data_IF_532914001462
#
_entry.id   IF_532914001462
#
_cell.length_a   1.000
_cell.length_b   1.000
_cell.length_c   1.000
_cell.angle_alpha   90.00
_cell.angle_beta   90.00
_cell.angle_gamma   90.00
#
_symmetry.space_group_name_H-M   'P 1'
#
loop_
_entity.id
_entity.type
_entity.pdbx_description
1 polymer ?
#
# COMPACT_ATOMS: atom_id res chain seq x y z
N UNK A 1 25.07 -12.37 -39.12
CA UNK A 1 24.02 -11.93 -39.35
C UNK A 1 23.12 -10.73 -38.38
N UNK A 2 22.59 -9.71 -38.91
CA UNK A 2 21.97 -8.89 -37.62
C UNK A 2 20.56 -9.00 -37.83
N UNK A 3 20.47 -9.09 -36.31
CA UNK A 3 18.99 -9.10 -35.80
C UNK A 3 18.31 -7.70 -36.25
N UNK A 4 17.15 -7.96 -36.80
CA UNK A 4 16.12 -6.80 -36.78
C UNK A 4 15.27 -6.32 -35.87
N UNK A 5 15.77 -5.37 -35.32
CA UNK A 5 15.10 -4.54 -34.03
C UNK A 5 13.73 -4.32 -34.94
N UNK A 6 12.58 -4.67 -34.19
CA UNK A 6 11.22 -4.79 -34.71
C UNK A 6 10.55 -3.40 -33.97
N UNK A 7 10.41 -1.93 -34.73
CA UNK A 7 10.10 -0.26 -34.18
C UNK A 7 8.54 -0.86 -33.76
N UNK A 8 7.71 -1.41 -32.81
CA UNK A 8 6.51 -0.73 -32.63
C UNK A 8 6.17 0.29 -32.82
N UNK A 9 5.09 0.36 -33.38
CA UNK A 9 4.01 1.12 -34.15
C UNK A 9 3.36 1.96 -32.41
N UNK A 10 3.98 3.25 -32.88
CA UNK A 10 3.27 4.44 -32.05
C UNK A 10 2.05 4.98 -32.32
N UNK A 11 1.11 4.56 -31.47
CA UNK A 11 -0.03 5.46 -31.47
C UNK A 11 0.06 6.72 -30.80
N UNK A 12 -0.06 7.82 -31.60
CA UNK A 12 0.29 9.32 -32.03
C UNK A 12 -1.59 9.12 -31.58
N UNK A 13 -1.42 9.91 -30.13
CA UNK A 13 -2.94 10.23 -29.51
C UNK A 13 -2.80 11.60 -30.24
N UNK A 14 -4.68 11.54 -30.57
CA UNK A 14 -4.77 12.98 -30.95
C UNK A 14 -5.22 14.13 -30.18
N UNK A 15 -4.41 15.07 -30.42
CA UNK A 15 -4.87 16.24 -29.59
C UNK A 15 -6.38 16.35 -28.63
N UNK A 16 -6.92 16.26 -29.98
CA UNK A 16 -9.04 16.63 -29.44
C UNK A 16 -9.36 15.60 -28.94
N UNK A 17 -8.72 14.82 -28.92
CA UNK A 17 -9.35 13.29 -27.84
C UNK A 17 -9.25 13.22 -26.43
N UNK A 18 -7.73 14.43 -25.80
CA UNK A 18 -7.76 14.28 -24.76
C UNK A 18 -8.41 15.37 -24.35
N UNK A 19 -8.65 16.24 -25.02
CA UNK A 19 -9.81 17.24 -24.53
C UNK A 19 -11.10 17.04 -24.40
N UNK A 20 -12.08 16.19 -25.13
CA UNK A 20 -13.05 15.53 -24.94
C UNK A 20 -12.84 14.85 -23.80
N UNK A 21 -11.70 13.84 -23.17
CA UNK A 21 -11.81 13.09 -21.90
C UNK A 21 -11.97 13.87 -20.89
N UNK A 22 -11.23 14.78 -21.09
CA UNK A 22 -10.88 16.21 -19.30
C UNK A 22 -12.39 16.49 -19.62
N UNK A 23 -12.89 17.09 -20.61
CA UNK A 23 -14.66 17.75 -20.48
C UNK A 23 -15.51 16.73 -19.87
N UNK A 24 -15.31 15.76 -20.20
CA UNK A 24 -16.63 14.51 -20.08
C UNK A 24 -16.04 14.40 -17.92
N UNK A 25 -14.62 14.28 -17.83
CA UNK A 25 -14.44 14.29 -16.34
C UNK A 25 -14.90 15.55 -15.65
N UNK A 26 -14.70 17.14 -16.14
CA UNK A 26 -15.42 17.85 -14.90
C UNK A 26 -16.81 17.98 -15.34
N UNK A 27 -17.81 17.33 -16.18
CA UNK A 27 -18.85 17.34 -15.70
C UNK A 27 -19.52 15.92 -15.59
N UNK A 28 -18.80 15.08 -15.15
CA UNK A 28 -19.32 14.34 -13.71
C UNK A 28 -19.12 15.02 -12.58
N UNK A 29 -18.39 15.71 -11.98
CA UNK A 29 -17.85 15.92 -10.76
C UNK A 29 -19.22 17.30 -10.18
N UNK A 30 -20.00 17.61 -11.17
CA UNK A 30 -20.35 19.12 -11.00
C UNK A 30 -22.41 18.14 -10.34
N UNK A 31 -22.08 17.68 -10.52
CA UNK A 31 -23.45 16.56 -10.34
C UNK A 31 -24.31 16.07 -8.98
N UNK A 32 -22.99 16.40 -8.13
CA UNK A 32 -23.12 15.91 -6.76
C UNK A 32 -23.57 16.77 -5.19
N UNK A 33 -23.41 18.49 -5.22
CA UNK A 33 -23.26 19.09 -4.45
C UNK A 33 -24.34 19.97 -4.48
N UNK A 34 -25.56 19.99 -4.77
CA UNK A 34 -26.70 20.66 -4.86
C UNK A 34 -28.10 19.97 -4.22
N UNK A 35 -27.87 19.22 -2.90
CA UNK A 35 -29.10 19.19 -1.91
C UNK A 35 -28.16 19.59 -0.35
N UNK A 36 -28.10 20.62 0.04
CA UNK A 36 -28.57 20.68 1.32
C UNK A 36 -28.16 22.25 1.42
N UNK A 37 -29.00 23.03 1.26
CA UNK A 37 -29.23 24.39 1.75
C UNK A 37 -31.02 24.19 1.97
N UNK A 38 -31.51 24.09 2.90
CA UNK A 38 -32.42 24.15 3.99
C UNK A 38 -32.72 24.99 5.63
N UNK A 39 -32.33 25.91 5.46
CA UNK A 39 -32.79 27.24 6.70
C UNK A 39 -33.32 26.14 8.10
N UNK A 40 -32.74 26.56 9.32
CA UNK A 40 -33.00 27.37 10.18
C UNK A 40 -32.89 28.18 10.70
N UNK A 41 -33.55 29.47 10.85
CA UNK A 41 -33.37 30.46 11.93
C UNK A 41 -33.99 29.85 13.09
N UNK A 42 -33.49 31.00 14.29
CA UNK A 42 -33.65 31.19 15.45
C UNK A 42 -33.36 30.51 16.85
N UNK A 43 -32.60 30.76 17.23
CA UNK A 43 -32.86 31.45 18.60
C UNK A 43 -31.31 31.67 19.23
N UNK A 44 -30.96 32.38 19.86
CA UNK A 44 -29.98 32.69 21.04
C UNK A 44 -29.88 32.40 22.59
N UNK A 45 -29.34 31.32 22.74
CA UNK A 45 -28.87 31.57 24.25
C UNK A 45 -27.78 31.01 24.72
N UNK A 46 -27.30 31.26 26.01
CA UNK A 46 -26.07 31.49 26.24
C UNK A 46 -25.04 30.30 26.58
N UNK A 47 -23.73 31.34 25.90
CA UNK A 47 -22.20 30.56 26.59
C UNK A 47 -22.17 29.67 27.58
N UNK A 48 -22.01 28.51 27.50
CA UNK A 48 -21.04 27.47 28.46
C UNK A 48 -20.23 27.00 27.33
N UNK A 49 -18.58 27.22 27.60
CA UNK A 49 -17.39 27.30 27.00
C UNK A 49 -17.30 26.17 27.82
N UNK A 50 -17.83 24.65 27.30
CA UNK A 50 -16.98 23.16 27.65
C UNK A 50 -16.23 22.86 26.72
N UNK A 51 -14.94 22.91 26.66
CA UNK A 51 -13.93 22.59 25.97
C UNK A 51 -13.79 21.00 25.65
N UNK A 52 -15.13 21.00 24.63
CA UNK A 52 -15.19 19.17 23.93
C UNK A 52 -13.48 19.04 23.18
N UNK A 53 -12.92 18.16 24.16
CA UNK A 53 -11.69 17.76 23.21
C UNK A 53 -12.35 16.67 22.49
N UNK A 54 -12.21 16.99 21.32
CA UNK A 54 -12.25 16.35 20.13
C UNK A 54 -11.00 15.27 19.79
N UNK A 55 -11.59 13.88 20.95
CA UNK A 55 -10.34 12.88 20.78
C UNK A 55 -10.89 12.38 18.98
N UNK A 56 -9.59 12.74 18.26
CA UNK A 56 -9.57 12.26 17.19
C UNK A 56 -9.52 10.43 17.14
N UNK A 57 -10.19 10.20 16.16
CA UNK A 57 -10.27 8.36 16.25
C UNK A 57 -8.82 8.08 16.14
N UNK A 58 -8.09 7.84 16.44
CA UNK A 58 -6.78 7.24 16.34
C UNK A 58 -7.14 6.22 15.42
N UNK A 59 -6.40 5.95 13.94
CA UNK A 59 -6.57 4.82 12.98
C UNK A 59 -5.99 3.69 13.87
N UNK A 60 -6.72 2.88 14.67
CA UNK A 60 -6.28 1.53 15.34
C UNK A 60 -5.70 0.78 13.95
N UNK A 61 -4.14 0.40 14.02
CA UNK A 61 -3.71 -0.83 13.32
C UNK A 61 -5.01 -1.75 13.18
N UNK A 62 -5.09 -2.43 11.63
CA UNK A 62 -5.67 -3.29 11.66
C UNK A 62 -5.44 -4.86 12.08
N UNK A 63 -5.90 -5.25 13.03
CA UNK A 63 -5.49 -6.34 13.32
C UNK A 63 -4.92 -7.39 12.56
N UNK A 64 -3.82 -8.25 12.69
CA UNK A 64 -3.42 -9.05 11.59
C UNK A 64 -4.37 -10.41 11.40
N UNK A 65 -4.47 -10.66 10.11
CA UNK A 65 -5.03 -11.87 9.86
C UNK A 65 -4.31 -13.18 9.56
N UNK A 66 -3.05 -12.89 9.86
CA UNK A 66 -2.70 -14.25 9.99
C UNK A 66 -1.38 -13.57 10.42
N UNK A 67 -0.92 -14.66 11.33
CA UNK A 67 0.57 -14.46 12.33
C UNK A 67 1.84 -14.43 11.69
N UNK A 68 2.90 -13.51 11.94
CA UNK A 68 4.03 -14.09 11.11
C UNK A 68 4.54 -15.16 11.24
N UNK A 69 4.99 -15.74 10.77
CA UNK A 69 6.15 -16.82 10.76
C UNK A 69 6.95 -17.02 10.57
N UNK A 70 7.57 -16.26 10.80
CA UNK A 70 9.47 -16.05 11.03
C UNK A 70 10.07 -17.00 9.97
N UNK A 71 9.52 -16.93 8.78
CA UNK A 71 10.35 -16.89 7.92
C UNK A 71 11.66 -16.41 7.18
N UNK A 72 11.50 -15.17 7.91
CA UNK A 72 12.80 -14.32 7.18
C UNK A 72 13.79 -14.26 7.98
N UNK A 73 13.44 -15.10 8.89
CA UNK A 73 14.94 -16.14 9.95
C UNK A 73 14.94 -15.04 10.99
N UNK A 74 16.32 -15.24 12.04
CA UNK A 74 16.59 -14.77 12.93
C UNK A 74 17.15 -13.40 13.33
N UNK A 75 16.71 -12.95 14.40
CA UNK A 75 17.30 -11.34 14.46
C UNK A 75 16.42 -10.22 13.42
N UNK A 76 14.95 -11.00 13.01
CA UNK A 76 13.87 -10.45 12.30
C UNK A 76 12.75 -10.24 12.93
N UNK A 77 12.66 -8.67 13.11
CA UNK A 77 11.60 -8.34 14.01
C UNK A 77 10.40 -7.48 13.00
N UNK A 78 9.30 -7.85 13.62
CA UNK A 78 7.99 -7.16 12.50
C UNK A 78 8.11 -5.56 13.10
N UNK A 79 8.24 -4.47 11.95
CA UNK A 79 8.25 -3.04 11.86
C UNK A 79 6.96 -2.77 11.24
N UNK A 80 6.78 -3.47 10.64
CA UNK A 80 5.14 -2.91 10.02
C UNK A 80 4.44 -3.96 9.34
N UNK A 81 3.09 -4.09 9.09
CA UNK A 81 2.12 -4.89 8.69
C UNK A 81 1.09 -4.37 7.80
N UNK A 82 0.43 -4.98 6.54
CA UNK A 82 -0.74 -4.88 6.03
C UNK A 82 -1.77 -6.12 6.10
N UNK A 83 -3.28 -5.63 6.27
CA UNK A 83 -3.69 -6.70 5.53
C UNK A 83 -3.77 -6.57 4.23
N UNK A 84 -4.08 -8.31 3.77
CA UNK A 84 -4.01 -8.12 2.24
C UNK A 84 -5.40 -8.53 2.14
N UNK A 85 -6.12 -8.06 1.82
CA UNK A 85 -7.71 -7.78 2.16
C UNK A 85 -8.37 -8.42 3.00
N UNK A 86 -8.97 -9.72 3.00
CA UNK A 86 -9.65 -11.15 3.68
C UNK A 86 -8.74 -12.21 3.67
N UNK A 87 -7.67 -11.95 2.53
CA UNK A 87 -7.14 -13.40 2.73
C UNK A 87 -5.51 -13.68 3.26
N UNK A 88 -5.33 -12.58 3.87
CA UNK A 88 -4.05 -12.73 4.72
C UNK A 88 -3.03 -11.90 5.26
N UNK A 89 -2.07 -11.37 5.15
CA UNK A 89 -1.62 -10.29 6.21
C UNK A 89 0.48 -9.97 5.39
N UNK A 90 0.56 -9.22 4.77
CA UNK A 90 1.95 -8.83 4.51
C UNK A 90 2.77 -8.25 5.28
N UNK A 91 3.82 -8.76 5.59
CA UNK A 91 4.58 -8.42 6.87
C UNK A 91 5.68 -7.87 6.13
N UNK A 92 6.55 -6.70 6.93
CA UNK A 92 7.78 -5.69 6.71
C UNK A 92 8.57 -6.25 8.22
N UNK A 93 9.62 -6.75 7.92
CA UNK A 93 10.16 -6.72 9.05
C UNK A 93 12.16 -6.21 8.88
N UNK A 94 12.40 -6.44 9.87
CA UNK A 94 13.92 -5.34 9.87
C UNK A 94 14.94 -6.18 10.83
N UNK A 95 15.92 -6.60 10.22
CA UNK A 95 17.27 -6.98 10.70
C UNK A 95 18.35 -5.92 11.69
N UNK A 96 17.94 -5.61 12.42
CA UNK A 96 19.56 -4.30 13.16
C UNK A 96 20.77 -4.78 12.75
N UNK A 97 21.34 -5.97 13.11
CA UNK A 97 22.59 -6.71 12.63
C UNK A 97 22.90 -6.53 11.38
N UNK A 98 21.87 -6.65 10.60
CA UNK A 98 22.63 -6.95 9.03
C UNK A 98 21.99 -5.74 8.13
N UNK A 99 21.33 -4.96 8.83
CA UNK A 99 20.66 -3.41 8.14
C UNK A 99 19.90 -4.08 6.92
N UNK A 100 18.69 -5.34 6.73
CA UNK A 100 18.18 -5.59 6.16
C UNK A 100 17.04 -5.57 6.21
N UNK A 101 15.82 -4.94 5.92
CA UNK A 101 13.99 -5.52 5.56
C UNK A 101 14.34 -6.50 5.05
N UNK A 102 12.95 -7.36 5.36
CA UNK A 102 12.34 -8.53 5.12
C UNK A 102 10.92 -8.76 4.58
N UNK A 103 10.40 -8.90 3.73
CA UNK A 103 8.58 -9.18 3.48
C UNK A 103 8.58 -10.53 3.32
N UNK A 104 6.92 -10.60 3.76
CA UNK A 104 6.53 -12.00 3.60
C UNK A 104 4.82 -11.76 3.39
N UNK A 105 4.44 -12.17 2.73
CA UNK A 105 3.04 -12.45 2.61
C UNK A 105 2.52 -13.76 2.85
N UNK A 106 1.59 -13.89 4.19
CA UNK A 106 1.33 -14.68 5.18
C UNK A 106 0.11 -14.82 4.41
N UNK A 107 -0.76 -16.15 4.66
CA UNK A 107 -2.33 -16.74 4.15
C UNK A 107 -2.65 -16.77 5.60
N UNK A 108 -3.87 -16.01 5.81
CA UNK A 108 -4.87 -16.73 6.92
C UNK A 108 -5.38 -17.98 6.88
N UNK A 109 -5.69 -18.27 6.12
CA UNK A 109 -5.93 -19.99 6.02
C UNK A 109 -4.92 -20.59 4.60
N UNK A 110 -4.01 -21.36 4.95
CA UNK A 110 -3.15 -22.67 4.07
C UNK A 110 -4.24 -23.34 3.93
N UNK A 111 -3.90 -23.68 2.71
CA UNK A 111 -4.66 -24.52 1.72
C UNK A 111 -4.13 -25.27 0.18
N UNK A 112 -5.19 -24.67 -0.45
CA UNK A 112 -4.32 -25.52 -2.13
C UNK A 112 -4.11 -24.66 -2.46
N UNK A 113 -2.91 -24.17 -3.36
CA UNK A 113 -1.59 -23.23 -3.67
C UNK A 113 -3.18 -22.55 -4.46
N UNK A 114 -2.36 -20.74 -4.23
CA UNK A 114 -2.95 -19.94 -5.24
C UNK A 114 -1.75 -18.99 -5.26
N UNK A 115 -2.09 -18.28 -6.28
CA UNK A 115 -1.44 -16.72 -7.24
C UNK A 115 -1.12 -16.40 -5.54
N UNK A 116 0.30 -15.57 -5.24
CA UNK A 116 0.23 -14.84 -4.24
C UNK A 116 1.97 -13.45 -5.28
N UNK A 117 2.22 -12.98 -4.04
CA UNK A 117 3.25 -11.88 -4.84
C UNK A 117 4.08 -11.58 -2.53
N UNK A 118 5.08 -11.48 -2.36
CA UNK A 118 5.84 -10.62 -1.88
C UNK A 118 6.93 -9.51 -2.57
N UNK A 119 6.33 -8.34 -2.27
CA UNK A 119 7.23 -7.45 -2.82
C UNK A 119 7.92 -5.93 -2.15
N UNK A 120 8.96 -5.75 -1.92
CA UNK A 120 9.47 -4.64 -1.65
C UNK A 120 10.23 -3.98 -2.41
N UNK A 121 10.30 -2.23 -2.33
CA UNK A 121 11.80 -1.55 -2.98
C UNK A 121 11.77 -0.75 -1.93
N UNK A 122 12.45 -0.42 -2.34
CA UNK A 122 13.28 1.68 -1.27
C UNK A 122 12.89 2.71 -2.65
N UNK A 123 12.66 3.68 -1.59
CA UNK A 123 11.96 4.87 -2.09
C UNK A 123 13.10 5.07 -3.59
N UNK A 124 14.44 4.93 -3.75
CA UNK A 124 15.61 5.15 -4.76
C UNK A 124 15.52 4.36 -5.45
N UNK A 125 14.86 3.21 -5.49
CA UNK A 125 15.15 1.94 -6.57
C UNK A 125 13.83 1.61 -7.41
N UNK A 126 14.12 1.58 -8.54
CA UNK A 126 12.84 1.45 -9.68
C UNK A 126 12.87 0.20 -9.82
N UNK A 127 13.43 -0.95 -9.23
CA UNK A 127 13.23 -2.54 -9.38
C UNK A 127 13.00 -2.74 -8.58
N UNK A 128 11.87 -3.35 -8.00
CA UNK A 128 11.28 -3.76 -7.10
C UNK A 128 11.82 -5.54 -6.68
N UNK A 129 12.10 -5.22 -5.50
CA UNK A 129 13.09 -7.36 -5.35
C UNK A 129 11.18 -8.02 -4.83
N UNK A 130 10.97 -8.92 -5.92
CA UNK A 130 9.89 -9.92 -5.22
C UNK A 130 9.45 -11.36 -5.29
N UNK A 131 9.10 -12.05 -4.93
CA UNK A 131 8.71 -13.07 -5.57
C UNK A 131 7.09 -13.33 -5.47
N UNK A 132 6.91 -13.58 -6.57
CA UNK A 132 5.65 -14.22 -7.38
C UNK A 132 5.40 -15.76 -7.88
N UNK A 133 4.54 -16.69 -7.46
CA UNK A 133 4.34 -17.91 -7.79
C UNK A 133 2.86 -17.93 -6.98
N UNK A 134 2.74 -19.77 -7.20
CA UNK A 134 1.79 -20.02 -6.43
C UNK A 134 2.37 -21.19 -5.19
N UNK A 135 1.92 -20.47 -4.18
CA UNK A 135 2.15 -21.35 -2.48
C UNK A 135 0.74 -21.29 -1.92
N UNK A 136 0.85 -22.43 -0.71
CA UNK A 136 -0.49 -22.74 -0.35
C UNK A 136 -0.17 -22.14 1.42
N UNK A 137 1.10 -21.39 1.70
CA UNK A 137 1.22 -20.76 3.16
C UNK A 137 1.56 -19.39 3.17
N UNK A 138 2.50 -19.00 2.10
CA UNK A 138 3.32 -17.75 1.96
C UNK A 138 3.86 -17.41 0.60
N UNK A 139 4.14 -16.10 0.45
CA UNK A 139 5.10 -15.62 -0.51
C UNK A 139 6.09 -14.96 0.17
N UNK A 140 7.37 -15.19 -0.64
CA UNK A 140 8.73 -14.61 0.13
C UNK A 140 9.18 -15.81 0.80
N UNK A 141 10.45 -15.32 1.74
CA UNK A 141 11.10 -14.16 2.10
C UNK A 141 11.57 -13.57 0.92
N UNK A 142 11.29 -12.20 0.50
CA UNK A 142 11.91 -10.92 -0.31
C UNK A 142 12.89 -10.28 0.69
N UNK A 143 13.92 -10.04 0.33
CA UNK A 143 15.07 -8.90 1.67
C UNK A 143 15.37 -7.87 0.41
N UNK A 144 15.57 -6.54 0.95
CA UNK A 144 15.99 -5.40 0.46
C UNK A 144 17.56 -4.76 1.70
N UNK A 145 18.48 -4.42 0.88
CA UNK A 145 19.23 -3.55 2.11
C UNK A 145 18.86 -2.14 2.35
N UNK A 146 18.54 -1.63 3.77
CA UNK A 146 18.03 -0.43 4.00
C UNK A 146 19.04 0.53 4.52
N UNK A 147 18.87 1.49 3.02
CA UNK A 147 20.26 2.36 2.91
C UNK A 147 19.85 3.53 3.38
N UNK A 148 19.36 3.79 4.64
CA UNK A 148 18.79 4.92 5.33
C UNK A 148 17.65 5.48 4.50
N UNK A 149 16.35 4.74 3.80
CA UNK A 149 15.60 5.55 3.26
C UNK A 149 14.21 4.99 3.34
N UNK A 150 13.39 5.47 2.92
CA UNK A 150 11.84 4.93 3.57
C UNK A 150 11.83 3.17 2.84
N UNK A 151 10.68 2.63 2.51
CA UNK A 151 10.74 1.34 1.92
C UNK A 151 9.30 1.28 1.50
N UNK A 152 9.11 0.63 0.68
CA UNK A 152 7.39 0.02 0.13
C UNK A 152 7.49 -0.94 0.36
N UNK A 153 6.29 -1.49 0.98
CA UNK A 153 6.54 -2.89 0.40
C UNK A 153 4.87 -3.51 0.20
N UNK A 154 4.35 -4.33 -0.67
CA UNK A 154 2.88 -4.83 -0.64
C UNK A 154 3.15 -6.47 -0.81
N UNK A 155 2.10 -6.92 -0.55
CA UNK A 155 1.62 -8.28 -0.77
C UNK A 155 -0.09 -8.81 -1.72
N UNK A 156 0.00 -9.70 -2.43
CA UNK A 156 -1.32 -10.04 -3.32
C UNK A 156 -1.53 -11.77 -2.57
N UNK A 157 -2.73 -11.98 -2.22
CA UNK A 157 -3.17 -12.96 -2.59
C UNK A 157 -4.34 -13.41 -3.18
N UNK A 158 -4.40 -14.14 -4.47
CA UNK A 158 -5.92 -14.56 -4.74
C UNK A 158 -6.33 -13.11 -5.82
N UNK A 159 -5.39 -12.61 -6.07
CA UNK A 159 -5.97 -10.86 -6.54
C UNK A 159 -6.13 -9.67 -5.70
N UNK A 160 -6.67 -10.37 -4.31
CA UNK A 160 -6.82 -9.17 -2.89
C UNK A 160 -4.90 -8.30 -2.75
N UNK A 161 -5.12 -7.62 -2.57
CA UNK A 161 -3.47 -6.78 -2.14
C UNK A 161 -3.92 -5.60 -1.29
N UNK A 162 -2.79 -5.82 -0.55
CA UNK A 162 -2.24 -4.91 0.74
C UNK A 162 -0.49 -4.71 0.72
N UNK A 163 -0.72 -3.39 1.60
CA UNK A 163 0.99 -3.12 1.67
C UNK A 163 0.52 -1.39 2.15
N UNK A 164 2.13 -0.86 2.53
CA UNK A 164 2.01 0.30 3.06
C UNK A 164 3.31 1.25 1.87
N UNK A 165 3.40 2.24 1.57
CA UNK A 165 4.72 3.10 1.25
C UNK A 165 5.20 4.40 2.14
N UNK A 166 6.39 4.53 1.77
CA UNK A 166 7.72 5.34 2.69
C UNK A 166 7.39 5.11 4.06
N UNK A 167 7.15 4.14 4.51
CA UNK A 167 7.29 3.21 5.83
C UNK A 167 8.77 2.62 6.35
N UNK A 168 9.13 2.56 7.29
CA UNK A 168 10.43 2.21 8.09
C UNK A 168 11.25 3.39 7.72
N UNK A 169 11.17 4.75 7.90
CA UNK A 169 12.31 5.68 6.92
C UNK A 169 13.53 5.69 8.15
N UNK A 170 14.82 5.39 7.57
CA UNK A 170 15.55 5.82 8.59
C UNK A 170 15.40 7.14 9.36
N UNK A 171 16.32 7.54 10.60
CA UNK A 171 16.04 8.98 11.08
C UNK A 171 17.37 10.26 10.43
N UNK A 172 16.93 10.71 9.89
CA UNK A 172 17.81 11.58 8.79
C UNK A 172 18.69 11.89 9.83
N UNK A 173 19.54 11.43 9.89
CA UNK A 173 20.89 11.87 10.73
C UNK A 173 21.62 13.34 10.46
N UNK A 174 21.32 14.53 10.87
CA UNK A 174 21.59 15.48 9.98
C UNK A 174 22.69 15.79 10.76
#
# INVERSE_FOLDING_TARGET
MPVAYNAGRGTTVNPSEVDKLLEQSTKRGIHMNIIQRAAAVGAVTAAVVGAMATVAPQAGAATPLAKYNGVCGAGYTVVDSAPVGTAGTVYLTYNPSTGQDCVVTVRARPGTAVSMLAAVTDAQDVDPEFDDGSYTTYAGPVYIGHPGHCVSYWGRISGQSGGANGVHCAPLTG
#
